data_IF_952912576196
#
_entry.id   IF_952912576196
#
_cell.length_a   1.000
_cell.length_b   1.000
_cell.length_c   1.000
_cell.angle_alpha   90.00
_cell.angle_beta   90.00
_cell.angle_gamma   90.00
#
_symmetry.space_group_name_H-M   'P 1'
#
loop_
_entity.id
_entity.type
_entity.pdbx_description
1 polymer ?
#
# COMPACT_ATOMS: atom_id res chain seq x y z
N UNK A 1 6.45 8.78 11.89
CA UNK A 1 7.34 8.42 10.62
C UNK A 1 7.92 6.85 11.51
N UNK A 2 7.77 6.49 12.43
CA UNK A 2 7.91 5.63 12.91
C UNK A 2 7.28 3.75 12.50
N UNK A 3 6.25 3.83 12.71
CA UNK A 3 5.56 2.26 11.79
C UNK A 3 5.22 1.86 10.59
N UNK A 4 5.57 3.07 9.57
CA UNK A 4 6.05 2.93 8.19
C UNK A 4 7.31 2.23 7.85
N UNK A 5 7.87 2.13 8.12
CA UNK A 5 9.78 1.65 8.55
C UNK A 5 9.64 0.28 8.73
N UNK A 6 8.99 0.31 10.12
CA UNK A 6 8.48 -1.47 10.80
C UNK A 6 7.73 -2.08 9.84
N UNK A 7 6.50 -1.44 9.26
CA UNK A 7 5.81 -2.05 7.98
C UNK A 7 6.39 -2.43 6.74
N UNK A 8 7.44 -1.74 6.36
CA UNK A 8 8.53 -2.41 4.60
C UNK A 8 8.95 -2.90 5.62
N UNK A 9 9.94 -3.04 6.56
CA UNK A 9 11.00 -3.97 7.30
C UNK A 9 10.30 -5.48 7.54
N UNK A 10 9.27 -5.63 8.42
CA UNK A 10 8.13 -6.79 8.21
C UNK A 10 7.98 -6.84 7.03
N UNK A 11 7.19 -6.02 5.75
CA UNK A 11 7.50 -7.34 4.54
C UNK A 11 8.12 -7.71 3.97
N UNK A 12 9.31 -7.25 3.96
CA UNK A 12 10.56 -7.36 3.62
C UNK A 12 10.81 -9.11 4.12
N UNK A 13 11.40 -9.06 5.85
CA UNK A 13 10.85 -9.91 6.31
C UNK A 13 10.47 -11.69 6.09
N UNK A 14 8.81 -11.00 5.77
CA UNK A 14 7.84 -12.30 5.61
C UNK A 14 8.15 -12.41 4.08
N UNK A 15 8.68 -11.77 3.06
CA UNK A 15 9.66 -12.13 1.88
C UNK A 15 10.21 -13.33 1.79
N UNK A 16 11.07 -13.13 2.22
CA UNK A 16 12.41 -13.50 2.94
C UNK A 16 11.82 -15.00 2.98
N UNK A 17 11.26 -15.20 4.12
CA UNK A 17 10.93 -16.33 4.88
C UNK A 17 9.95 -17.44 3.97
N UNK A 18 9.44 -16.61 3.39
CA UNK A 18 8.46 -17.54 2.81
C UNK A 18 9.28 -18.06 1.69
N UNK A 19 10.62 -17.51 0.60
CA UNK A 19 11.38 -17.76 -0.24
C UNK A 19 11.90 -18.71 0.44
N UNK A 20 12.51 -19.05 1.66
CA UNK A 20 13.27 -20.21 2.53
C UNK A 20 12.45 -21.21 2.57
N UNK A 21 11.08 -21.13 2.57
CA UNK A 21 9.95 -22.26 2.80
C UNK A 21 9.85 -22.88 1.36
N UNK A 22 9.75 -21.88 0.52
CA UNK A 22 9.64 -22.31 -0.50
C UNK A 22 11.03 -23.18 -0.98
N UNK A 23 12.08 -22.57 -0.74
CA UNK A 23 13.52 -23.72 -1.23
C UNK A 23 13.62 -24.99 -0.29
N UNK A 24 13.34 -24.87 0.77
CA UNK A 24 12.84 -26.20 1.85
C UNK A 24 11.81 -27.34 1.16
N UNK A 25 10.63 -26.83 0.52
CA UNK A 25 9.62 -27.41 0.10
C UNK A 25 10.52 -28.26 -1.34
N UNK A 26 10.80 -27.30 -2.46
CA UNK A 26 11.45 -27.86 -3.56
C UNK A 26 12.42 -28.90 -3.03
N UNK A 27 13.25 -28.54 -1.73
CA UNK A 27 14.47 -29.76 -1.60
C UNK A 27 13.24 -31.08 -1.02
N UNK A 28 12.45 -31.53 -0.48
CA UNK A 28 11.25 -32.14 -0.15
C UNK A 28 10.84 -32.83 -0.97
N UNK A 29 10.46 -32.10 -1.86
CA UNK A 29 9.50 -32.95 -3.31
C UNK A 29 10.70 -33.30 -3.68
N UNK A 30 12.19 -33.18 -4.34
CA UNK A 30 12.98 -34.03 -5.00
C UNK A 30 13.18 -34.99 -4.01
N UNK A 31 13.48 -35.05 -2.74
CA UNK A 31 13.65 -36.12 -1.29
C UNK A 31 12.60 -37.15 -1.79
N UNK A 32 11.61 -36.51 -1.91
CA UNK A 32 9.73 -37.71 -1.80
C UNK A 32 10.25 -38.44 -3.26
N UNK A 33 10.66 -37.45 -4.43
CA UNK A 33 10.60 -37.98 -5.70
C UNK A 33 11.86 -39.30 -5.94
N UNK A 34 12.31 -38.90 -4.67
CA UNK A 34 14.43 -40.32 -5.23
C UNK A 34 13.39 -41.40 -4.04
N UNK A 35 12.50 -41.23 -2.84
CA UNK A 35 11.62 -42.31 -2.43
C UNK A 35 10.72 -43.15 -3.34
N UNK A 36 10.44 -42.66 -4.36
CA UNK A 36 9.15 -43.15 -5.65
C UNK A 36 8.04 -43.89 -4.77
N UNK A 37 7.89 -42.94 -3.83
CA UNK A 37 6.44 -42.87 -3.08
C UNK A 37 5.45 -41.99 -3.89
N UNK A 38 3.98 -42.49 -4.32
CA UNK A 38 3.57 -41.58 -5.41
C UNK A 38 2.84 -40.55 -4.79
N UNK A 39 2.14 -41.09 -3.70
CA UNK A 39 1.05 -40.07 -2.96
C UNK A 39 2.12 -38.79 -2.53
N UNK A 40 3.15 -39.16 -1.99
CA UNK A 40 3.80 -37.72 -1.09
C UNK A 40 3.80 -36.91 -2.08
N UNK A 41 4.46 -37.75 -3.04
CA UNK A 41 4.49 -36.58 -4.33
C UNK A 41 3.76 -35.58 -5.01
N UNK A 42 3.11 -36.11 -5.11
CA UNK A 42 1.69 -35.45 -5.38
C UNK A 42 1.09 -34.44 -4.71
N UNK A 43 1.12 -34.67 -3.37
CA UNK A 43 0.97 -34.16 -1.99
C UNK A 43 1.51 -32.58 -2.25
N UNK A 44 3.16 -33.09 -2.54
CA UNK A 44 4.22 -31.88 -2.23
C UNK A 44 4.15 -31.29 -3.59
N UNK A 45 3.83 -31.46 -4.93
CA UNK A 45 3.61 -30.78 -6.05
C UNK A 45 2.24 -29.82 -5.53
N UNK A 46 1.43 -30.28 -4.85
CA UNK A 46 -0.45 -29.33 -5.01
C UNK A 46 0.86 -28.30 -3.87
N UNK A 47 0.95 -28.90 -2.55
CA UNK A 47 1.61 -27.65 -1.71
C UNK A 47 2.79 -26.67 -2.65
N UNK A 48 3.32 -27.22 -3.53
CA UNK A 48 4.35 -25.94 -4.16
C UNK A 48 3.41 -25.31 -4.85
N UNK A 49 2.29 -25.64 -5.59
CA UNK A 49 1.50 -24.90 -6.39
C UNK A 49 1.08 -23.42 -5.37
N UNK A 50 0.40 -24.29 -3.87
CA UNK A 50 -0.61 -23.57 -3.40
C UNK A 50 0.71 -22.13 -2.92
N UNK A 51 1.94 -22.64 -2.04
CA UNK A 51 2.89 -21.71 -1.95
C UNK A 51 3.11 -20.31 -3.28
N UNK A 52 3.20 -20.86 -4.05
CA UNK A 52 3.01 -19.76 -5.33
C UNK A 52 2.33 -19.32 -5.64
N UNK A 53 0.91 -19.03 -5.55
CA UNK A 53 -0.27 -18.94 -5.30
C UNK A 53 -0.07 -17.73 -4.37
N UNK A 54 0.14 -18.10 -2.89
CA UNK A 54 0.25 -17.52 -1.61
C UNK A 54 1.29 -16.23 -2.00
N UNK A 55 2.44 -16.66 -2.64
CA UNK A 55 3.51 -15.71 -2.49
C UNK A 55 2.91 -14.47 -4.19
N UNK A 56 2.34 -14.88 -5.07
CA UNK A 56 1.47 -13.87 -5.67
C UNK A 56 0.79 -13.37 -4.87
N UNK A 57 -0.57 -13.71 -4.59
CA UNK A 57 -1.18 -12.65 -3.75
C UNK A 57 -0.55 -12.26 -2.39
N UNK A 58 0.36 -12.33 -1.86
CA UNK A 58 1.11 -11.47 -0.84
C UNK A 58 1.23 -10.36 -1.81
N UNK A 59 2.31 -10.66 -2.78
CA UNK A 59 3.06 -9.66 -4.05
C UNK A 59 1.63 -8.42 -4.21
N UNK A 60 0.72 -9.32 -4.62
CA UNK A 60 -0.32 -8.14 -5.34
C UNK A 60 -1.34 -7.01 -3.97
N UNK A 61 -1.58 -8.04 -2.59
CA UNK A 61 -1.82 -7.07 -2.33
C UNK A 61 -0.66 -6.16 -1.17
N UNK A 62 0.59 -6.27 -1.48
CA UNK A 62 1.54 -5.58 -1.06
C UNK A 62 1.70 -4.27 -1.92
N UNK A 63 1.32 -4.36 -3.35
CA UNK A 63 1.28 -3.47 -4.44
C UNK A 63 -0.23 -2.60 -3.81
N UNK A 64 -1.34 -3.22 -4.02
CA UNK A 64 -2.33 -2.70 -3.59
C UNK A 64 -1.94 -1.97 -2.42
N UNK A 65 -1.74 -2.48 -0.92
CA UNK A 65 -1.43 -1.39 0.68
C UNK A 65 -0.78 -0.11 -0.48
N UNK A 66 0.05 -0.06 -1.13
CA UNK A 66 1.22 1.15 -1.39
C UNK A 66 -0.04 2.40 -2.43
N UNK A 67 -0.66 1.45 -3.32
CA UNK A 67 -1.60 2.45 -4.00
C UNK A 67 -2.13 2.78 -3.29
N UNK A 68 -3.09 2.23 -2.47
CA UNK A 68 -4.14 2.66 -1.60
C UNK A 68 -3.43 4.11 -0.25
N UNK A 69 -2.76 3.37 0.09
CA UNK A 69 -1.20 4.53 0.47
C UNK A 69 -1.07 5.93 -0.06
N UNK A 70 -1.01 5.93 -1.29
CA UNK A 70 -0.85 6.90 -2.32
C UNK A 70 -2.28 7.78 -3.06
N UNK A 71 -3.28 7.17 -2.76
CA UNK A 71 -4.67 7.96 -3.24
C UNK A 71 -5.10 8.29 -1.91
N UNK A 72 -5.07 7.61 -0.69
CA UNK A 72 -5.49 8.15 0.25
C UNK A 72 -4.63 9.31 1.44
N UNK A 73 -3.85 9.86 -0.17
CA UNK A 73 -2.70 11.59 0.45
C UNK A 73 -3.95 12.37 -0.53
N UNK A 74 -4.57 11.75 -1.72
CA UNK A 74 -4.93 13.17 -2.87
C UNK A 74 -6.55 12.82 -2.74
N UNK A 75 -6.89 14.58 -2.94
CA UNK A 75 -8.22 14.42 -2.65
C UNK A 75 -8.96 14.43 -4.07
N UNK A 76 -10.10 14.38 -4.52
CA UNK A 76 -11.11 14.41 -5.97
C UNK A 76 -10.42 15.33 -7.24
N UNK A 77 -9.99 16.33 -6.55
CA UNK A 77 -9.47 17.11 -7.51
C UNK A 77 -7.65 16.66 -8.41
N UNK A 78 -6.92 15.97 -7.56
CA UNK A 78 -6.03 15.83 -7.95
C UNK A 78 -4.67 16.62 -6.68
N UNK A 79 -5.29 17.21 -5.99
CA UNK A 79 -4.70 17.86 -4.94
C UNK A 79 -4.28 17.17 -3.48
N UNK A 80 -3.34 17.95 -3.11
CA UNK A 80 -3.07 16.80 -1.34
C UNK A 80 -4.09 16.94 -0.56
N UNK A 81 -5.12 16.11 0.34
CA UNK A 81 -5.74 16.25 0.83
C UNK A 81 -5.88 16.49 1.94
N UNK A 82 -6.89 16.93 3.09
CA UNK A 82 -6.44 17.28 4.31
C UNK A 82 -5.44 16.34 5.23
N UNK A 83 -5.75 15.54 5.28
CA UNK A 83 -4.37 14.10 5.54
C UNK A 83 -3.12 14.55 5.23
N UNK A 84 -3.06 14.84 4.17
CA UNK A 84 -1.46 15.30 3.91
C UNK A 84 -1.00 16.76 4.43
N UNK A 85 -1.82 17.28 3.96
CA UNK A 85 -1.61 18.38 4.59
C UNK A 85 -1.12 18.64 6.26
N UNK A 86 -1.88 18.13 7.18
CA UNK A 86 -1.79 17.37 8.68
C UNK A 86 -0.30 16.82 8.86
N UNK A 87 -0.18 15.93 7.67
CA UNK A 87 1.20 15.74 7.77
C UNK A 87 2.69 16.49 7.38
N UNK A 88 2.19 16.93 6.71
CA UNK A 88 3.10 17.92 6.08
C UNK A 88 3.56 19.05 7.34
N UNK A 89 2.55 19.85 7.92
CA UNK A 89 2.41 20.79 9.06
C UNK A 89 3.40 20.06 10.08
N UNK A 90 2.45 18.73 10.63
CA UNK A 90 3.48 18.09 11.35
C UNK A 90 5.14 18.33 11.06
N UNK A 91 5.66 17.81 9.98
CA UNK A 91 7.03 17.70 9.83
C UNK A 91 7.71 19.10 9.69
N UNK A 92 6.70 20.67 9.44
CA UNK A 92 7.53 21.53 9.61
C UNK A 92 7.61 21.80 10.97
N UNK A 93 6.51 21.38 12.30
CA UNK A 93 6.70 21.67 13.43
C UNK A 93 7.93 20.86 13.74
N UNK A 94 8.20 19.87 13.88
CA UNK A 94 9.17 18.99 13.76
C UNK A 94 10.67 19.50 13.17
N UNK A 95 10.88 20.19 12.21
CA UNK A 95 12.11 20.93 11.74
C UNK A 95 12.93 22.04 12.41
N UNK A 96 14.16 22.19 12.71
CA UNK A 96 14.58 22.68 12.95
C UNK A 96 14.73 24.38 12.87
N UNK A 97 14.32 24.61 11.70
CA UNK A 97 13.78 25.50 11.03
C UNK A 97 12.50 25.75 10.58
N UNK A 98 11.82 26.84 10.35
CA UNK A 98 10.79 27.17 9.33
C UNK A 98 11.05 28.44 8.22
N UNK A 99 12.44 29.04 8.88
CA UNK A 99 12.74 30.07 8.07
C UNK A 99 12.61 30.92 6.62
N UNK A 100 12.10 29.62 5.85
CA UNK A 100 11.71 29.82 4.14
C UNK A 100 10.10 29.39 4.15
N UNK A 101 9.79 29.41 4.81
CA UNK A 101 8.33 28.77 4.73
C UNK A 101 7.18 29.41 4.56
N UNK A 102 6.53 29.35 3.10
CA UNK A 102 5.32 30.63 3.06
C UNK A 102 4.17 29.72 3.20
N UNK A 103 2.89 30.22 3.64
CA UNK A 103 1.61 29.52 3.36
C UNK A 103 0.93 30.54 2.56
N UNK A 104 0.12 30.21 1.84
CA UNK A 104 -1.06 30.46 0.96
C UNK A 104 -2.16 29.94 1.11
N UNK A 105 -3.10 30.89 1.83
CA UNK A 105 -5.10 30.36 1.47
C UNK A 105 -5.49 30.82 0.97
N UNK A 106 -6.79 30.48 0.56
CA UNK A 106 -7.39 30.87 -0.50
C UNK A 106 -8.74 29.85 -0.33
N UNK A 107 -9.88 31.04 -0.40
CA UNK A 107 -11.25 30.20 -0.06
C UNK A 107 -12.29 30.75 -1.26
N UNK A 108 -13.42 30.43 -1.59
CA UNK A 108 -13.83 30.39 -2.56
C UNK A 108 -15.39 30.73 -2.10
N UNK A 109 -15.48 32.18 -2.54
CA UNK A 109 -16.47 33.12 -2.20
C UNK A 109 -17.90 32.37 -2.59
N UNK A 110 -18.75 32.58 -1.70
CA UNK A 110 -20.17 31.84 -2.20
C UNK A 110 -20.79 30.41 -2.85
N UNK A 111 -19.24 29.73 -2.61
CA UNK A 111 -20.16 28.52 -3.42
C UNK A 111 -21.08 28.17 -2.89
N UNK A 112 -21.78 28.02 -1.65
CA UNK A 112 -22.97 27.52 -0.94
C UNK A 112 -24.41 28.11 -1.73
N UNK A 113 -23.92 29.56 -2.35
CA UNK A 113 -25.03 29.72 -2.90
C UNK A 113 -25.13 29.06 -4.25
N UNK A 114 -23.95 28.63 -4.97
CA UNK A 114 -23.64 27.64 -6.27
C UNK A 114 -24.43 26.74 -6.03
N UNK A 115 -24.20 26.17 -5.06
CA UNK A 115 -24.52 24.61 -5.09
C UNK A 115 -26.02 24.78 -4.32
N UNK A 116 -26.60 25.57 -3.75
CA UNK A 116 -27.56 25.91 -3.80
C UNK A 116 -28.49 25.87 -5.27
N UNK A 117 -27.94 26.49 -5.80
CA UNK A 117 -28.58 27.34 -7.62
C UNK A 117 -28.79 26.08 -8.50
N UNK A 118 -27.44 25.82 -8.63
CA UNK A 118 -27.20 25.00 -9.73
C UNK A 118 -27.11 23.38 -9.38
N UNK A 119 -27.36 22.72 -8.30
CA UNK A 119 -27.13 21.71 -7.64
C UNK A 119 -26.03 21.31 -7.59
N UNK A 120 -25.33 20.52 -7.01
CA UNK A 120 -24.46 19.44 -6.22
C UNK A 120 -23.63 19.43 -6.66
N UNK A 121 -23.69 18.61 -8.03
CA UNK A 121 -22.85 17.89 -9.58
C UNK A 121 -22.75 19.34 -10.20
N UNK A 122 -23.34 20.20 -10.42
CA UNK A 122 -22.68 21.65 -10.86
C UNK A 122 -21.20 22.48 -9.77
N UNK A 123 -21.53 22.57 -9.06
CA UNK A 123 -20.65 22.72 -7.76
C UNK A 123 -19.65 22.12 -7.76
N UNK A 124 -19.48 20.94 -8.57
CA UNK A 124 -18.23 20.26 -8.59
C UNK A 124 -17.46 20.35 -9.89
N UNK A 125 -17.67 21.26 -10.77
CA UNK A 125 -17.61 21.34 -11.88
C UNK A 125 -16.83 22.78 -12.25
N UNK A 126 -16.98 23.55 -11.10
CA UNK A 126 -16.32 24.63 -10.91
C UNK A 126 -15.36 24.70 -10.29
N UNK A 127 -14.75 23.65 -10.06
CA UNK A 127 -13.39 22.68 -9.28
C UNK A 127 -12.25 22.85 -10.46
#
# INVERSE_FOLDING_TARGET
MSNRKYIKSLLLVMSVMMTIVIAIQIYLTVYVRKHNEMLPWILSCIALLLDIIILAVFFASSSINADVDSMAYTDVTGINNKLAYQNHINRLNNANSTFLVGVVMFDLNNLKRVNDTLGHEMGGQIY
#
